data_IF_087508189983
#
_entry.id   IF_087508189983
#
_cell.length_a   1.000
_cell.length_b   1.000
_cell.length_c   1.000
_cell.angle_alpha   90.00
_cell.angle_beta   90.00
_cell.angle_gamma   90.00
#
_symmetry.space_group_name_H-M   'P 1'
#
loop_
_entity.id
_entity.type
_entity.pdbx_description
1 polymer ?
#
# COMPACT_ATOMS: atom_id res chain seq x y z
N UNK A 1 -9.06 12.88 1.49
CA UNK A 1 -8.86 12.88 0.75
C UNK A 1 -8.65 10.66 0.86
N UNK A 2 -9.07 9.82 0.27
CA UNK A 2 -8.97 8.70 0.34
C UNK A 2 -7.49 8.09 0.10
N UNK A 3 -6.74 7.57 1.36
CA UNK A 3 -5.58 7.09 0.91
C UNK A 3 -5.80 5.37 -0.14
N UNK A 4 -5.36 5.18 -0.57
CA UNK A 4 -5.25 3.68 -1.12
C UNK A 4 -3.63 3.57 -0.79
N UNK A 5 -3.80 1.89 -0.21
CA UNK A 5 -2.74 1.36 0.08
C UNK A 5 -2.21 -0.05 -1.02
N UNK A 6 -1.14 0.14 -1.88
CA UNK A 6 -0.78 -0.81 -2.77
C UNK A 6 0.41 -1.84 -1.83
N UNK A 7 0.03 -2.86 -1.50
CA UNK A 7 0.76 -4.25 -0.84
C UNK A 7 1.11 -4.64 -2.22
N UNK A 8 2.19 -5.59 -2.14
CA UNK A 8 3.07 -6.45 -2.28
C UNK A 8 2.30 -7.78 -2.07
N UNK A 9 2.24 -9.05 -3.01
CA UNK A 9 1.75 -10.28 -2.09
C UNK A 9 3.26 -10.87 -1.82
N UNK A 10 4.16 -10.72 -1.92
CA UNK A 10 5.30 -11.31 -1.73
C UNK A 10 5.64 -11.44 -0.27
N UNK A 11 6.26 -12.28 0.49
CA UNK A 11 6.50 -12.20 2.01
C UNK A 11 7.74 -12.08 2.13
N UNK A 12 8.45 -12.09 1.16
CA UNK A 12 10.44 -11.99 1.41
C UNK A 12 11.03 -10.76 1.06
N UNK A 13 11.16 -10.34 1.88
CA UNK A 13 12.30 -8.86 2.13
C UNK A 13 13.74 -9.24 1.37
N UNK A 14 14.24 -9.56 0.02
CA UNK A 14 15.16 -9.37 -0.60
C UNK A 14 16.01 -7.91 -0.70
N UNK A 15 17.29 -7.92 -0.60
CA UNK A 15 17.75 -7.05 -0.50
C UNK A 15 18.26 -6.58 -2.57
N UNK A 16 16.77 -5.81 -2.88
CA UNK A 16 16.68 -5.42 -4.59
C UNK A 16 17.75 -4.74 -5.47
N UNK A 17 18.92 -4.07 -4.30
CA UNK A 17 20.00 -3.02 -4.56
C UNK A 17 21.19 -4.17 -5.10
N UNK A 18 21.32 -5.29 -4.75
CA UNK A 18 22.01 -6.47 -5.72
C UNK A 18 22.00 -6.99 -6.66
N UNK A 19 20.75 -6.68 -7.59
CA UNK A 19 20.20 -7.00 -8.89
C UNK A 19 20.69 -6.14 -9.61
N UNK A 20 21.18 -6.66 -10.48
CA UNK A 20 21.08 -5.53 -11.92
C UNK A 20 20.04 -5.03 -12.39
N UNK A 21 20.36 -3.47 -12.88
CA UNK A 21 18.98 -3.01 -13.58
C UNK A 21 19.42 -3.14 -15.04
N UNK A 22 18.78 -4.84 -15.57
CA UNK A 22 19.13 -5.21 -17.13
C UNK A 22 17.17 -5.31 -17.73
N UNK A 23 16.35 -4.57 -17.20
CA UNK A 23 15.05 -4.37 -17.64
C UNK A 23 14.28 -2.78 -17.05
N UNK A 24 14.07 -2.82 -18.29
CA UNK A 24 13.62 -1.16 -18.34
C UNK A 24 11.91 -1.07 -18.83
N UNK A 25 11.05 -0.61 -18.48
CA UNK A 25 9.77 0.08 -18.31
C UNK A 25 9.68 1.26 -19.38
N UNK A 26 9.69 1.70 -20.09
CA UNK A 26 9.19 3.35 -20.95
C UNK A 26 7.98 3.12 -20.81
N UNK A 27 7.55 4.31 -20.20
CA UNK A 27 5.79 4.36 -19.75
C UNK A 27 5.98 5.88 -19.87
N UNK A 28 5.08 6.16 -21.30
CA UNK A 28 4.46 7.16 -21.72
C UNK A 28 5.78 8.08 -22.17
N UNK A 29 6.71 7.45 -22.64
CA UNK A 29 7.89 8.22 -22.65
C UNK A 29 9.05 8.69 -21.50
N UNK A 30 8.63 7.69 -20.21
CA UNK A 30 9.09 7.98 -19.22
C UNK A 30 9.90 6.51 -18.95
N UNK A 31 11.23 6.26 -18.55
CA UNK A 31 11.91 5.53 -18.57
C UNK A 31 12.25 5.22 -16.84
N UNK A 32 12.06 3.98 -16.58
CA UNK A 32 11.59 3.34 -15.46
C UNK A 32 13.08 1.75 -15.54
N UNK A 33 13.90 1.55 -14.88
CA UNK A 33 15.06 0.99 -14.68
C UNK A 33 14.99 -0.22 -13.65
N UNK A 34 14.87 -1.11 -13.95
CA UNK A 34 14.58 -2.63 -12.61
C UNK A 34 15.11 -3.43 -13.30
N UNK A 35 15.43 -4.80 -12.27
CA UNK A 35 16.08 -6.31 -12.81
C UNK A 35 15.08 -6.91 -13.52
N UNK A 36 15.20 -7.86 -14.51
CA UNK A 36 14.23 -8.79 -15.30
C UNK A 36 13.52 -9.54 -14.19
N UNK A 37 14.27 -9.93 -12.81
CA UNK A 37 14.07 -11.06 -11.70
C UNK A 37 12.74 -9.62 -11.24
N UNK A 38 12.71 -8.65 -11.02
CA UNK A 38 11.90 -7.87 -10.31
C UNK A 38 10.84 -7.48 -11.59
N UNK A 39 10.97 -7.83 -13.01
CA UNK A 39 10.03 -7.20 -13.77
C UNK A 39 9.06 -8.46 -14.15
N UNK A 40 9.81 -9.71 -14.16
CA UNK A 40 9.06 -10.99 -14.07
C UNK A 40 7.87 -11.18 -12.46
N UNK A 41 8.61 -11.29 -11.53
CA UNK A 41 7.54 -10.42 -10.49
C UNK A 41 6.48 -10.06 -10.04
N UNK A 42 6.39 -8.56 -10.77
CA UNK A 42 5.63 -7.08 -11.13
C UNK A 42 4.49 -8.10 -12.30
N UNK A 43 5.21 -7.95 -13.49
CA UNK A 43 4.06 -9.17 -14.91
C UNK A 43 4.36 -10.26 -14.86
N UNK A 44 3.50 -11.27 -14.94
CA UNK A 44 2.74 -12.68 -15.30
C UNK A 44 2.91 -12.45 -16.99
N UNK A 45 3.03 -11.34 -17.67
CA UNK A 45 3.37 -10.98 -18.98
C UNK A 45 4.20 -11.07 -19.85
N UNK A 46 5.51 -10.04 -18.87
CA UNK A 46 6.97 -9.94 -19.12
C UNK A 46 7.36 -11.80 -18.81
N UNK A 47 7.10 -12.51 -17.73
CA UNK A 47 7.46 -13.64 -17.41
C UNK A 47 7.36 -14.48 -18.57
N UNK A 48 6.35 -14.46 -18.58
CA UNK A 48 5.90 -15.04 -20.08
C UNK A 48 6.75 -15.17 -21.44
N UNK A 49 6.97 -13.92 -21.88
CA UNK A 49 7.72 -13.23 -22.90
C UNK A 49 9.53 -13.65 -22.88
N UNK A 50 9.88 -13.51 -21.21
CA UNK A 50 11.14 -14.22 -20.91
C UNK A 50 11.26 -15.56 -20.92
N UNK A 51 10.43 -16.24 -20.60
CA UNK A 51 10.60 -18.05 -20.90
C UNK A 51 11.00 -18.26 -22.36
N UNK A 52 10.33 -17.36 -23.51
CA UNK A 52 10.63 -17.72 -24.67
C UNK A 52 11.97 -16.83 -25.17
N UNK A 53 11.70 -15.90 -24.71
CA UNK A 53 13.10 -14.70 -25.23
C UNK A 53 13.39 -14.29 -24.08
N UNK A 54 14.27 -15.09 -23.55
CA UNK A 54 15.16 -14.35 -22.52
C UNK A 54 16.16 -12.79 -23.10
N UNK A 55 16.46 -12.93 -24.25
CA UNK A 55 16.84 -11.66 -24.87
C UNK A 55 16.01 -10.16 -24.13
N UNK A 56 14.83 -10.64 -24.17
CA UNK A 56 13.61 -9.44 -24.09
C UNK A 56 14.12 -8.31 -22.84
N UNK A 57 14.36 -7.21 -22.35
CA UNK A 57 15.12 -6.00 -21.78
C UNK A 57 13.95 -4.64 -21.92
N UNK A 58 13.38 -4.56 -22.84
CA UNK A 58 12.50 -3.78 -22.75
C UNK A 58 11.08 -3.64 -22.86
N UNK A 59 10.09 -3.11 -22.63
CA UNK A 59 8.35 -3.08 -22.39
C UNK A 59 7.81 -1.43 -22.59
N UNK A 60 7.43 -1.16 -23.99
CA UNK A 60 6.79 -0.14 -24.28
C UNK A 60 5.40 -0.19 -23.21
N UNK A 61 4.99 0.70 -22.62
CA UNK A 61 3.30 1.26 -22.18
C UNK A 61 3.13 2.52 -22.44
N UNK A 62 2.08 2.36 -22.79
CA UNK A 62 1.36 3.54 -23.08
C UNK A 62 -0.12 3.79 -22.74
N UNK A 63 -0.71 4.42 -21.58
CA UNK A 63 -1.50 4.20 -21.27
C UNK A 63 -2.54 5.65 -21.46
N UNK A 64 -3.79 5.59 -21.36
CA UNK A 64 -4.90 6.76 -21.73
C UNK A 64 -4.76 7.93 -20.53
N UNK A 65 -4.74 7.21 -19.03
CA UNK A 65 -4.83 7.80 -18.18
C UNK A 65 -3.25 8.55 -17.41
N UNK A 66 -3.01 9.24 -16.90
CA UNK A 66 -1.91 10.02 -15.98
C UNK A 66 -1.68 9.55 -14.98
N UNK A 67 -0.40 9.33 -14.55
CA UNK A 67 -0.04 8.84 -12.95
C UNK A 67 1.26 8.48 -13.08
N UNK A 68 1.75 8.14 -11.58
CA UNK A 68 3.41 7.83 -11.13
C UNK A 68 3.63 6.47 -11.68
N UNK A 69 4.35 5.86 -12.50
CA UNK A 69 4.99 4.77 -12.45
C UNK A 69 5.74 4.07 -11.25
N UNK A 70 6.00 5.46 -10.62
CA UNK A 70 7.24 4.75 -9.79
C UNK A 70 6.69 4.30 -8.45
N UNK A 71 5.55 4.04 -8.39
CA UNK A 71 4.83 3.39 -7.19
C UNK A 71 4.97 1.71 -7.83
N UNK A 72 5.19 1.12 -8.77
CA UNK A 72 5.49 0.00 -9.33
C UNK A 72 6.81 -0.73 -8.69
N UNK A 73 7.70 0.51 -9.29
CA UNK A 73 8.76 0.05 -8.61
C UNK A 73 9.30 0.15 -7.15
N UNK A 74 8.89 0.67 -6.46
CA UNK A 74 8.56 0.88 -4.93
C UNK A 74 8.06 -0.30 -4.72
N UNK A 75 6.94 -0.83 -5.20
CA UNK A 75 6.39 -2.05 -5.02
C UNK A 75 7.22 -3.29 -4.90
N UNK A 76 7.84 -3.09 -5.67
CA UNK A 76 8.88 -4.34 -5.74
C UNK A 76 9.96 -4.36 -5.09
N UNK A 77 10.18 -3.11 -4.52
CA UNK A 77 10.90 -2.82 -3.14
C UNK A 77 10.09 -3.19 -2.15
N UNK A 78 9.25 -4.17 -2.14
CA UNK A 78 8.34 -4.44 -1.04
C UNK A 78 7.97 -3.53 -0.21
N UNK A 79 7.87 -1.87 -0.37
CA UNK A 79 7.41 -0.82 0.12
C UNK A 79 5.86 -1.27 -0.26
N UNK A 80 4.98 -0.61 0.94
CA UNK A 80 3.94 -0.27 0.93
C UNK A 80 3.70 1.49 0.21
N UNK A 81 2.69 1.55 -0.81
CA UNK A 81 2.54 2.67 -1.47
C UNK A 81 1.16 3.09 -1.58
N UNK A 82 1.21 4.54 -0.81
CA UNK A 82 -0.15 5.75 -0.91
C UNK A 82 -0.23 6.16 -2.24
N UNK A 83 -0.94 5.84 -2.68
CA UNK A 83 -1.59 6.35 -4.19
C UNK A 83 -2.38 7.36 -3.80
N UNK A 84 -3.34 8.38 -4.54
CA UNK A 84 -4.22 8.70 -4.57
C UNK A 84 -4.90 8.36 -5.22
N UNK A 85 -6.67 8.49 -5.00
CA UNK A 85 -7.61 8.07 -5.71
C UNK A 85 -7.86 8.34 -7.44
N UNK A 86 -7.51 9.52 -8.08
CA UNK A 86 -7.23 10.32 -9.35
C UNK A 86 -6.18 9.66 -9.94
N UNK A 87 -5.38 8.84 -9.39
CA UNK A 87 -4.07 7.80 -10.13
C UNK A 87 -5.05 6.36 -9.86
N UNK A 88 -5.70 6.50 -9.65
CA UNK A 88 -6.72 4.50 -9.87
C UNK A 88 -7.15 4.10 -11.23
N UNK A 89 -7.09 5.16 -12.12
CA UNK A 89 -7.34 4.99 -13.47
C UNK A 89 -6.01 4.20 -14.01
N UNK A 90 -4.94 4.82 -13.55
CA UNK A 90 -3.66 5.14 -14.39
C UNK A 90 -3.34 3.40 -13.79
N UNK A 91 -3.01 3.42 -12.58
CA UNK A 91 -2.63 1.96 -11.86
C UNK A 91 -3.53 0.32 -12.50
N UNK A 92 -4.80 0.79 -12.69
CA UNK A 92 -5.25 -0.27 -12.99
C UNK A 92 -5.50 -0.31 -14.54
N UNK A 93 -5.20 0.74 -15.61
CA UNK A 93 -4.74 0.55 -16.63
C UNK A 93 -3.72 -0.60 -16.96
N UNK A 94 -2.30 0.16 -15.99
CA UNK A 94 -1.05 -0.63 -16.27
C UNK A 94 -0.87 -1.92 -15.82
N UNK A 95 -1.81 -2.03 -14.35
CA UNK A 95 -2.18 -3.53 -13.99
C UNK A 95 -2.94 -4.29 -15.20
N UNK A 96 -3.91 -3.93 -15.48
CA UNK A 96 -4.24 -4.54 -16.96
C UNK A 96 -3.00 -5.73 -17.82
N UNK A 97 -2.22 -4.19 -18.19
CA UNK A 97 -1.27 -4.16 -19.17
C UNK A 97 -0.18 -5.23 -19.05
N UNK A 98 0.35 -5.40 -17.60
CA UNK A 98 1.16 -6.13 -16.73
C UNK A 98 0.79 -7.19 -16.59
N UNK A 99 -0.73 -7.65 -16.45
CA UNK A 99 -1.65 -9.11 -16.25
C UNK A 99 -0.95 -9.43 -14.95
N UNK A 100 -1.45 -8.34 -14.03
CA UNK A 100 -1.30 -8.69 -12.95
C UNK A 100 -2.62 -7.98 -11.92
N UNK A 101 -3.09 -9.45 -11.74
CA UNK A 101 -4.22 -9.29 -10.71
C UNK A 101 -4.20 -9.78 -9.14
N UNK A 102 -2.41 -9.66 -8.83
CA UNK A 102 -2.32 -10.10 -7.62
C UNK A 102 -2.11 -9.00 -6.60
N UNK A 103 -1.84 -7.91 -7.19
CA UNK A 103 -1.61 -6.36 -6.70
C UNK A 103 -3.48 -5.68 -6.28
N UNK A 104 -3.43 -5.63 -4.84
CA UNK A 104 -5.29 -5.44 -3.98
C UNK A 104 -4.63 -4.16 -3.74
N UNK A 105 -6.36 -3.34 -3.75
CA UNK A 105 -5.94 -1.51 -3.53
C UNK A 105 -6.81 -2.02 -2.43
N UNK A 106 -6.27 -1.25 -1.23
CA UNK A 106 -6.66 -1.25 0.51
C UNK A 106 -7.00 0.07 0.53
N UNK A 107 -8.80 0.39 -0.07
CA UNK A 107 -9.34 1.54 0.41
C UNK A 107 -8.93 1.82 2.27
N UNK A 108 -8.36 2.53 2.37
CA UNK A 108 -8.61 3.11 3.58
C UNK A 108 -10.06 3.69 3.64
N UNK A 109 -11.44 3.29 3.91
CA UNK A 109 -12.58 4.21 4.46
C UNK A 109 -11.76 5.02 5.50
N UNK A 110 -11.97 6.61 5.21
CA UNK A 110 -11.85 7.42 6.38
C UNK A 110 -13.13 7.42 6.97
N UNK A 111 -13.16 6.80 7.88
CA UNK A 111 -14.37 6.24 9.08
C UNK A 111 -14.13 7.39 9.82
N UNK A 112 -15.29 8.61 9.97
CA UNK A 112 -15.01 9.75 10.53
C UNK A 112 -14.94 8.91 11.97
N UNK A 113 -13.87 9.33 13.00
CA UNK A 113 -13.68 8.74 13.86
C UNK A 113 -14.90 9.83 15.23
N UNK A 114 -15.82 9.00 15.75
CA UNK A 114 -16.72 9.26 16.52
C UNK A 114 -16.45 8.78 18.04
N UNK A 115 -17.31 9.56 18.93
CA UNK A 115 -16.79 8.61 20.33
C UNK A 115 -17.57 7.23 20.46
N UNK A 116 -18.31 6.73 19.35
CA UNK A 116 -19.36 5.50 19.27
C UNK A 116 -18.64 4.26 18.88
N UNK A 117 -17.57 5.03 17.65
CA UNK A 117 -17.36 4.29 16.93
C UNK A 117 -15.53 4.20 17.26
N UNK A 118 -14.90 5.06 17.88
CA UNK A 118 -13.12 4.74 18.25
C UNK A 118 -12.88 3.33 18.83
N UNK A 119 -13.35 2.92 19.54
CA UNK A 119 -12.99 1.63 20.03
C UNK A 119 -12.68 0.18 19.20
N UNK A 120 -13.52 0.42 18.45
CA UNK A 120 -14.28 -0.46 17.17
C UNK A 120 -13.17 -0.16 16.27
N UNK A 121 -12.89 1.10 16.17
CA UNK A 121 -12.00 1.35 15.11
C UNK A 121 -10.31 0.88 15.25
N UNK A 122 -9.99 0.84 16.85
CA UNK A 122 -8.92 0.55 17.08
C UNK A 122 -8.37 -0.78 17.27
N UNK A 123 -9.97 -1.48 17.82
CA UNK A 123 -10.02 -3.64 17.66
C UNK A 123 -9.72 -4.02 16.34
N UNK A 124 -10.17 -2.88 15.32
CA UNK A 124 -9.68 -3.01 14.02
C UNK A 124 -8.21 -2.80 13.43
N UNK A 125 -8.16 -1.97 13.60
CA UNK A 125 -6.10 -2.02 13.24
C UNK A 125 -5.73 -2.68 13.92
N UNK A 126 -6.09 -2.63 15.16
CA UNK A 126 -5.30 -4.01 16.01
C UNK A 126 -5.00 -4.95 14.90
N UNK A 127 -5.96 -5.64 15.04
CA UNK A 127 -6.31 -7.29 14.60
C UNK A 127 -5.52 -7.59 13.29
N UNK A 128 -5.06 -5.95 12.33
CA UNK A 128 -4.56 -5.97 10.98
C UNK A 128 -3.31 -4.98 11.30
N UNK A 129 -2.67 -5.28 12.58
CA UNK A 129 -1.27 -4.53 12.22
C UNK A 129 -1.37 -3.68 11.72
N UNK A 130 -2.62 -2.43 11.65
CA UNK A 130 -2.59 -1.06 11.49
C UNK A 130 -2.12 -0.15 12.50
N UNK A 131 -1.33 0.91 12.13
CA UNK A 131 -1.37 1.95 13.12
C UNK A 131 -2.84 2.85 13.42
N UNK A 132 -2.83 3.43 14.78
CA UNK A 132 -3.79 3.95 14.90
C UNK A 132 -4.08 5.18 15.85
N UNK A 133 -3.11 5.63 15.33
CA UNK A 133 -2.59 7.27 15.89
C UNK A 133 -3.57 8.19 16.01
N UNK A 134 -4.68 8.20 14.64
CA UNK A 134 -5.71 9.13 14.48
C UNK A 134 -6.64 9.06 15.86
N UNK A 135 -7.29 7.76 16.15
CA UNK A 135 -7.82 7.17 16.82
C UNK A 135 -7.19 7.39 19.21
N UNK A 136 -5.84 7.61 19.18
CA UNK A 136 -5.22 7.62 20.11
C UNK A 136 -5.24 8.83 20.30
N UNK A 137 -5.47 10.26 19.33
CA UNK A 137 -5.80 11.59 19.37
C UNK A 137 -6.44 11.95 19.53
N UNK A 138 -7.59 11.36 19.36
CA UNK A 138 -8.90 11.54 19.37
C UNK A 138 -9.39 10.81 20.99
N UNK A 139 -9.23 9.93 21.34
CA UNK A 139 -9.29 9.43 22.39
C UNK A 139 -8.66 10.69 23.85
N UNK A 140 -7.17 10.84 23.36
CA UNK A 140 -6.59 11.90 24.43
C UNK A 140 -7.66 13.76 24.46
N UNK A 141 -8.27 13.55 23.31
CA UNK A 141 -9.09 15.18 23.28
C UNK A 141 -10.01 14.72 23.89
N UNK A 142 -10.79 13.47 23.75
CA UNK A 142 -11.84 13.42 24.40
C UNK A 142 -11.95 12.58 25.55
N UNK A 143 -11.06 12.38 26.16
CA UNK A 143 -10.55 11.32 27.46
C UNK A 143 -12.08 11.27 28.51
N UNK A 144 -11.83 12.81 29.34
CA UNK A 144 -13.07 12.95 29.92
C UNK A 144 -14.63 12.52 29.76
N UNK A 145 -15.00 13.08 28.44
CA UNK A 145 -16.17 12.34 28.18
C UNK A 145 -16.41 10.71 27.96
N UNK A 146 -15.46 10.30 27.40
CA UNK A 146 -15.10 8.68 27.54
C UNK A 146 -15.08 8.02 29.02
N UNK A 147 -14.39 8.58 29.66
CA UNK A 147 -14.43 7.95 30.91
C UNK A 147 -15.67 8.06 31.25
N UNK A 148 -16.44 9.24 31.58
CA UNK A 148 -17.78 8.89 31.60
C UNK A 148 -19.20 8.28 30.78
N UNK A 149 -18.86 7.68 29.75
CA UNK A 149 -19.82 7.36 28.85
C UNK A 149 -19.23 6.14 28.60
N UNK A 150 -18.15 5.74 28.38
CA UNK A 150 -17.45 4.62 28.07
C UNK A 150 -16.52 4.12 28.94
N UNK A 151 -16.28 3.99 30.02
CA UNK A 151 -15.06 3.59 31.13
C UNK A 151 -14.72 2.13 30.47
N UNK A 152 -15.57 1.23 30.55
CA UNK A 152 -15.12 -0.44 30.27
C UNK A 152 -14.22 -0.18 28.81
N UNK A 153 -14.87 0.23 28.16
CA UNK A 153 -13.47 0.08 26.98
C UNK A 153 -12.37 1.10 26.93
N UNK A 154 -12.49 1.81 28.18
CA UNK A 154 -10.91 2.36 28.05
C UNK A 154 -9.98 1.57 28.19
N UNK A 155 -10.93 0.96 29.39
CA UNK A 155 -10.06 -0.44 30.64
C UNK A 155 -9.73 -1.64 29.83
N UNK A 156 -10.13 -1.83 28.89
CA UNK A 156 -10.09 -2.94 27.69
C UNK A 156 -8.62 -2.43 26.94
N UNK A 157 -8.22 -1.17 26.78
CA UNK A 157 -7.06 -1.18 26.04
C UNK A 157 -6.10 -1.47 26.58
N UNK A 158 -4.96 -1.95 25.37
CA UNK A 158 -3.70 -1.95 25.94
C UNK A 158 -3.20 -1.38 26.93
N UNK A 159 -2.13 -1.12 27.73
CA UNK A 159 -1.41 -0.61 28.86
C UNK A 159 -0.26 0.08 27.58
N UNK A 160 -0.10 -0.26 26.24
CA UNK A 160 1.18 0.78 25.38
C UNK A 160 -0.01 1.63 24.83
N UNK A 161 -1.23 1.14 24.52
CA UNK A 161 -2.15 2.41 24.20
C UNK A 161 -2.79 3.05 24.95
N UNK A 162 -2.83 2.92 26.46
CA UNK A 162 -3.20 3.69 27.41
C UNK A 162 -2.10 4.50 27.64
N UNK A 163 -0.75 3.90 27.75
CA UNK A 163 0.48 5.49 27.75
C UNK A 163 0.30 6.21 26.66
N UNK A 164 0.13 5.80 25.47
CA UNK A 164 0.20 6.51 24.29
C UNK A 164 -1.05 7.73 24.23
N UNK A 165 -2.14 7.34 24.98
CA UNK A 165 -3.85 8.35 25.67
C UNK A 165 -2.85 9.59 26.48
N UNK A 166 -2.08 8.88 27.44
CA UNK A 166 -1.84 10.01 28.38
C UNK A 166 -0.33 10.60 28.65
N UNK A 167 0.12 10.31 27.72
CA UNK A 167 1.77 10.64 27.54
C UNK A 167 2.06 12.03 26.22
#
# INVERSE_FOLDING_TARGET
MSKIQLKPASILKVPIQIYDKDFKFLVNGEEFKTSRLLSDLLSPNICNIHLTDPSFDEIIINTHNSGNFSHFINLQAFNVENISSNELPFISEVLEILGNDSINFIEEEKTEITIDNVFSLIKKHQKNDKFYNDEIEFISSHFYLLCETQAEELESLSIDALTDVIG
#
